data_IF_283420576405
#
_entry.id   IF_283420576405
#
_cell.length_a   1.000
_cell.length_b   1.000
_cell.length_c   1.000
_cell.angle_alpha   90.00
_cell.angle_beta   90.00
_cell.angle_gamma   90.00
#
_symmetry.space_group_name_H-M   'P 1'
#
loop_
_entity.id
_entity.type
_entity.pdbx_description
1 polymer ?
#
# COMPACT_ATOMS: atom_id res chain seq x y z
N UNK A 1 13.80 -23.48 28.39
CA UNK A 1 13.79 -21.92 28.95
C UNK A 1 13.46 -21.13 27.53
N UNK A 2 14.47 -21.26 26.42
CA UNK A 2 14.72 -20.33 25.42
C UNK A 2 13.10 -20.92 23.89
N UNK A 3 12.60 -21.69 24.40
CA UNK A 3 12.04 -21.86 23.49
C UNK A 3 10.33 -21.65 23.93
N UNK A 4 10.09 -21.35 25.12
CA UNK A 4 8.94 -20.88 26.31
C UNK A 4 9.57 -19.00 25.58
N UNK A 5 10.60 -18.96 25.77
CA UNK A 5 10.85 -17.53 25.73
C UNK A 5 10.10 -17.09 23.91
N UNK A 6 10.90 -17.66 23.13
CA UNK A 6 10.11 -17.81 21.47
C UNK A 6 9.02 -17.65 21.39
N UNK A 7 7.88 -18.40 22.15
CA UNK A 7 6.56 -18.83 21.85
C UNK A 7 6.28 -17.23 22.30
N UNK A 8 6.29 -16.50 23.43
CA UNK A 8 6.05 -15.32 23.72
C UNK A 8 5.63 -14.56 23.14
N UNK A 9 7.19 -14.23 22.24
CA UNK A 9 7.45 -12.75 21.51
C UNK A 9 6.95 -12.80 20.29
N UNK A 10 6.86 -14.46 19.93
CA UNK A 10 5.54 -14.55 18.26
C UNK A 10 4.19 -14.10 18.68
N UNK A 11 3.83 -14.80 19.94
CA UNK A 11 2.49 -14.52 20.31
C UNK A 11 1.92 -12.93 20.46
N UNK A 12 2.70 -12.31 21.06
CA UNK A 12 2.52 -10.87 21.52
C UNK A 12 3.03 -9.93 19.83
N UNK A 13 3.93 -10.37 19.01
CA UNK A 13 3.87 -9.80 17.84
C UNK A 13 2.70 -10.29 17.25
N UNK A 14 2.26 -10.85 16.85
CA UNK A 14 1.47 -11.73 15.96
C UNK A 14 -0.39 -10.31 16.19
N UNK A 15 -0.15 -11.00 17.71
CA UNK A 15 -1.52 -9.96 18.36
C UNK A 15 -1.66 -8.95 17.91
N UNK A 16 -0.57 -8.05 18.27
CA UNK A 16 -0.27 -6.60 18.07
C UNK A 16 -0.24 -6.49 16.32
N UNK A 17 0.27 -7.52 15.52
CA UNK A 17 -0.01 -6.79 13.97
C UNK A 17 -1.55 -7.02 14.07
N UNK A 18 -2.38 -7.90 14.81
CA UNK A 18 -3.88 -8.05 14.09
C UNK A 18 -4.32 -7.14 14.68
N UNK A 19 -3.90 -6.58 15.85
CA UNK A 19 -4.85 -5.41 16.82
C UNK A 19 -4.47 -4.18 15.69
N UNK A 20 -3.34 -4.14 15.33
CA UNK A 20 -2.93 -2.59 14.22
C UNK A 20 -4.01 -2.89 13.22
N UNK A 21 -3.86 -3.80 12.80
CA UNK A 21 -5.28 -4.14 11.59
C UNK A 21 -6.23 -3.78 11.50
N UNK A 22 -6.69 -4.78 12.44
CA UNK A 22 -8.16 -4.25 12.58
C UNK A 22 -8.48 -2.12 13.32
N UNK A 23 -7.61 -1.80 13.64
CA UNK A 23 -7.63 -0.57 13.77
C UNK A 23 -7.10 0.74 12.62
N UNK A 24 -6.50 0.00 11.71
CA UNK A 24 -5.94 0.86 10.51
C UNK A 24 -7.23 0.24 9.51
N UNK A 25 -7.78 -0.67 9.55
CA UNK A 25 -9.23 -0.93 8.27
C UNK A 25 -10.18 0.20 8.08
N UNK A 26 -10.13 1.30 8.89
CA UNK A 26 -10.86 2.71 8.44
C UNK A 26 -10.07 3.02 7.93
N UNK A 27 -8.87 3.68 7.90
CA UNK A 27 -8.05 4.41 7.38
C UNK A 27 -7.06 3.68 6.27
N UNK A 28 -7.80 2.11 5.59
CA UNK A 28 -7.64 1.58 4.73
C UNK A 28 -8.44 1.58 3.92
N UNK A 29 -9.64 2.41 4.12
CA UNK A 29 -10.25 2.58 3.27
C UNK A 29 -10.19 4.35 2.50
N UNK A 30 -10.51 5.19 3.41
CA UNK A 30 -9.86 6.86 3.12
C UNK A 30 -8.29 6.47 2.18
N UNK A 31 -7.62 5.76 1.95
CA UNK A 31 -6.68 5.19 1.37
C UNK A 31 -7.18 5.01 -0.06
N UNK A 32 -7.53 3.91 -0.33
CA UNK A 32 -8.20 3.37 -1.77
C UNK A 32 -8.91 4.46 -1.83
N UNK A 33 -9.74 4.88 -1.61
CA UNK A 33 -10.93 6.21 -1.65
C UNK A 33 -9.93 7.44 -2.33
N UNK A 34 -9.29 7.90 -1.63
CA UNK A 34 -7.87 8.71 -1.93
C UNK A 34 -7.34 8.16 -3.42
N UNK A 35 -6.72 7.25 -3.59
CA UNK A 35 -6.15 6.73 -4.45
C UNK A 35 -7.40 6.77 -6.03
N UNK A 36 -8.26 6.12 -6.29
CA UNK A 36 -9.46 6.28 -7.03
C UNK A 36 -9.61 7.64 -7.37
N UNK A 37 -9.80 8.58 -6.45
CA UNK A 37 -10.30 10.05 -6.47
C UNK A 37 -8.89 11.05 -7.71
N UNK A 38 -8.34 10.16 -6.86
CA UNK A 38 -6.88 10.81 -7.32
C UNK A 38 -6.81 10.80 -8.74
N UNK A 39 -6.58 9.49 -9.30
CA UNK A 39 -6.51 8.39 -10.00
C UNK A 39 -7.22 9.04 -11.39
N UNK A 40 -8.34 9.36 -10.75
CA UNK A 40 -9.80 10.08 -11.66
C UNK A 40 -9.63 11.48 -12.40
N UNK A 41 -8.91 12.54 -11.49
CA UNK A 41 -8.40 14.09 -12.19
C UNK A 41 -7.69 13.77 -12.24
N UNK A 42 -6.22 12.62 -12.40
CA UNK A 42 -5.03 12.56 -13.65
C UNK A 42 -5.62 12.38 -14.45
N UNK A 43 -6.29 11.37 -14.65
CA UNK A 43 -6.60 10.67 -16.23
C UNK A 43 -7.81 11.69 -17.18
N UNK A 44 -8.81 12.95 -16.32
CA UNK A 44 -9.60 13.94 -16.55
C UNK A 44 -8.51 15.36 -16.71
N UNK A 45 -6.91 15.02 -16.95
CA UNK A 45 -6.26 16.14 -17.22
C UNK A 45 -6.27 17.89 -15.86
N UNK A 46 -6.81 17.20 -14.87
CA UNK A 46 -7.35 18.17 -14.21
C UNK A 46 -5.99 18.25 -12.97
N UNK A 47 -5.44 18.80 -12.89
CA UNK A 47 -4.14 18.86 -11.85
C UNK A 47 -4.69 19.62 -10.38
N UNK A 48 -5.66 20.76 -10.72
CA UNK A 48 -6.11 21.32 -9.51
C UNK A 48 -7.45 20.52 -8.99
N UNK A 49 -8.21 19.55 -9.08
CA UNK A 49 -8.50 18.87 -8.78
C UNK A 49 -8.25 17.83 -8.18
N UNK A 50 -6.75 17.17 -8.58
CA UNK A 50 -5.77 16.13 -7.86
C UNK A 50 -5.04 16.71 -6.67
N UNK A 51 -4.52 17.83 -6.78
CA UNK A 51 -4.75 19.20 -5.65
C UNK A 51 -5.43 18.63 -4.65
N UNK A 52 -6.38 19.55 -4.88
CA UNK A 52 -7.57 19.40 -4.08
C UNK A 52 -7.91 18.19 -3.22
N UNK A 53 -7.63 16.91 -3.73
CA UNK A 53 -7.90 15.65 -3.61
C UNK A 53 -7.07 15.07 -2.49
N UNK A 54 -5.46 15.45 -3.03
CA UNK A 54 -4.38 15.15 -2.28
C UNK A 54 -4.61 16.32 -0.47
N UNK A 55 -4.84 17.50 -0.95
CA UNK A 55 -4.81 17.92 0.11
C UNK A 55 -5.82 17.65 1.44
N UNK A 56 -6.96 17.46 0.83
CA UNK A 56 -8.02 17.15 1.35
C UNK A 56 -8.29 15.81 2.00
N UNK A 57 -7.41 14.80 1.52
CA UNK A 57 -7.17 13.11 1.75
C UNK A 57 -6.53 13.64 3.00
N UNK A 58 -5.19 14.45 3.01
CA UNK A 58 -3.99 14.82 3.90
C UNK A 58 -4.51 15.36 5.20
N UNK A 59 -5.39 15.99 5.28
CA UNK A 59 -6.30 16.59 6.14
C UNK A 59 -7.30 15.81 6.98
N UNK A 60 -8.04 14.69 5.88
CA UNK A 60 -8.61 14.30 6.65
C UNK A 60 -7.93 12.81 7.47
N UNK A 61 -7.14 12.16 6.59
CA UNK A 61 -6.43 11.36 7.06
C UNK A 61 -5.54 11.23 8.61
N UNK A 62 -4.49 12.61 8.25
CA UNK A 62 -4.39 13.26 9.77
C UNK A 62 -5.44 13.00 10.63
N UNK A 63 -6.63 13.59 10.70
CA UNK A 63 -7.20 14.04 11.89
C UNK A 63 -7.98 12.08 12.40
N UNK A 64 -8.06 11.39 11.47
CA UNK A 64 -8.50 10.25 11.79
C UNK A 64 -7.25 9.69 12.32
N UNK A 65 -6.17 10.02 11.74
CA UNK A 65 -4.75 9.03 12.54
C UNK A 65 -4.69 9.63 13.96
N UNK A 66 -4.93 10.74 13.66
CA UNK A 66 -4.55 11.34 15.27
C UNK A 66 -5.96 11.08 16.40
N UNK A 67 -6.93 11.09 15.74
CA UNK A 67 -8.20 10.21 16.70
C UNK A 67 -7.73 9.05 16.99
N UNK A 68 -7.49 8.17 15.96
CA UNK A 68 -6.99 6.29 16.17
C UNK A 68 -5.50 6.25 17.32
N UNK A 69 -4.60 7.70 16.80
CA UNK A 69 -3.28 7.30 17.70
C UNK A 69 -3.96 7.59 19.58
N UNK A 70 -4.85 8.45 19.55
CA UNK A 70 -5.13 8.91 21.44
C UNK A 70 -6.18 7.50 21.34
N UNK A 71 -7.19 7.08 21.02
CA UNK A 71 -8.02 5.48 21.06
C UNK A 71 -6.25 5.02 21.81
N UNK A 72 -5.45 4.37 20.62
CA UNK A 72 -4.49 3.23 21.30
C UNK A 72 -3.86 3.75 22.50
N UNK A 73 -3.84 5.01 22.97
CA UNK A 73 -3.12 5.79 24.15
C UNK A 73 -3.71 4.95 25.53
N UNK A 74 -5.44 5.73 24.94
CA UNK A 74 -6.10 5.37 26.44
C UNK A 74 -6.88 3.80 26.31
N UNK A 75 -6.54 3.13 25.24
CA UNK A 75 -6.73 1.92 25.09
C UNK A 75 -5.70 1.12 25.60
N UNK A 76 -4.83 1.56 26.01
CA UNK A 76 -3.13 0.66 25.99
C UNK A 76 -3.45 -0.35 26.97
N UNK A 77 -4.05 -0.52 28.15
CA UNK A 77 -4.42 -1.18 29.22
C UNK A 77 -5.44 -2.23 28.81
N UNK A 78 -6.68 -1.74 27.78
CA UNK A 78 -7.49 -2.74 27.73
C UNK A 78 -7.36 -3.76 26.28
N UNK A 79 -6.85 -2.68 25.01
CA UNK A 79 -6.50 -3.55 24.10
C UNK A 79 -5.89 -4.50 24.06
N UNK A 80 -4.86 -4.95 24.83
CA UNK A 80 -4.16 -6.05 24.92
C UNK A 80 -4.89 -7.26 25.04
N UNK A 81 -5.62 -7.14 26.13
CA UNK A 81 -6.88 -8.36 26.76
C UNK A 81 -7.72 -8.70 25.84
N UNK A 82 -7.57 -8.16 24.61
CA UNK A 82 -8.55 -8.52 23.48
C UNK A 82 -8.10 -10.04 23.28
N UNK A 83 -6.49 -9.98 23.15
CA UNK A 83 -5.88 -10.62 22.21
C UNK A 83 -5.02 -11.46 23.06
N UNK A 84 -4.84 -11.89 24.55
CA UNK A 84 -4.61 -13.01 25.21
C UNK A 84 -4.73 -12.09 26.71
N UNK A 85 -4.82 -13.61 27.47
CA UNK A 85 -5.00 -13.17 29.00
C UNK A 85 -3.57 -14.15 29.93
N UNK A 86 -2.50 -13.73 29.26
CA UNK A 86 -1.13 -13.72 29.55
C UNK A 86 -0.93 -12.70 30.12
N UNK A 87 -0.77 -12.36 31.29
CA UNK A 87 -0.48 -10.97 31.92
C UNK A 87 1.12 -10.86 31.36
N UNK A 88 1.98 -11.44 30.96
CA UNK A 88 3.31 -11.12 30.33
C UNK A 88 3.59 -10.54 29.26
N UNK A 89 2.59 -11.09 28.37
CA UNK A 89 2.13 -10.46 27.62
C UNK A 89 1.08 -9.26 26.84
N UNK A 90 0.28 -9.08 27.79
CA UNK A 90 -0.49 -7.75 28.08
C UNK A 90 0.58 -6.92 28.21
N UNK A 91 1.38 -7.30 29.22
CA UNK A 91 1.94 -5.96 30.22
C UNK A 91 3.42 -5.48 28.50
N UNK A 92 3.84 -6.40 28.15
CA UNK A 92 4.94 -6.12 26.99
C UNK A 92 4.02 -5.33 25.73
N UNK A 93 2.69 -5.85 25.50
CA UNK A 93 1.82 -5.36 24.57
C UNK A 93 1.87 -3.64 25.49
N UNK A 94 1.55 -3.78 26.26
CA UNK A 94 0.84 -2.05 26.79
C UNK A 94 1.95 -1.02 26.88
N UNK A 95 2.98 -1.46 26.83
CA UNK A 95 4.47 -0.79 26.71
C UNK A 95 4.48 -0.15 25.32
N UNK A 96 4.47 -1.60 24.53
CA UNK A 96 4.97 -1.20 22.57
C UNK A 96 3.79 -0.11 22.22
N UNK A 97 2.42 -0.68 22.94
CA UNK A 97 1.23 0.47 22.41
C UNK A 97 1.71 1.95 22.58
N UNK A 98 2.41 2.61 23.32
CA UNK A 98 2.90 3.39 23.46
C UNK A 98 3.51 4.26 22.23
N UNK A 99 4.89 3.05 21.93
CA UNK A 99 5.70 3.69 20.78
C UNK A 99 4.89 3.55 19.83
N UNK A 100 3.52 2.29 19.22
CA UNK A 100 3.18 2.29 18.18
C UNK A 100 2.12 3.51 17.82
N UNK A 101 1.64 4.06 19.47
CA UNK A 101 0.99 4.94 19.02
C UNK A 101 1.53 6.48 18.14
N UNK A 102 2.75 6.61 19.03
CA UNK A 102 3.45 8.11 18.28
C UNK A 102 3.77 7.43 16.74
N UNK A 103 4.19 6.15 16.31
CA UNK A 103 4.71 5.44 14.97
C UNK A 103 3.16 5.83 14.37
N UNK A 104 2.00 5.24 15.18
CA UNK A 104 0.96 5.16 13.65
C UNK A 104 0.72 6.36 13.06
N UNK A 105 1.29 7.86 13.41
CA UNK A 105 0.74 8.68 13.27
C UNK A 105 1.48 9.16 11.59
N UNK A 106 2.87 8.90 11.95
CA UNK A 106 3.87 8.77 10.79
C UNK A 106 3.43 7.90 9.66
N UNK A 107 2.93 6.49 10.27
CA UNK A 107 2.46 5.22 9.22
C UNK A 107 1.76 6.30 8.47
N UNK A 108 0.63 6.97 8.89
CA UNK A 108 -0.75 7.53 7.85
C UNK A 108 -0.09 8.25 7.45
N UNK A 109 1.04 9.21 7.19
CA UNK A 109 1.40 10.09 6.31
C UNK A 109 2.28 9.12 4.94
N UNK A 110 2.86 7.79 5.63
CA UNK A 110 3.68 7.52 4.97
C UNK A 110 2.80 6.67 3.87
N UNK A 111 1.63 6.03 4.34
CA UNK A 111 0.63 5.29 3.50
C UNK A 111 0.35 6.23 2.42
N UNK A 112 -0.43 7.46 3.07
CA UNK A 112 -0.70 8.47 2.22
C UNK A 112 0.23 8.89 1.63
N UNK A 113 1.45 8.93 1.23
CA UNK A 113 2.09 9.40 0.40
C UNK A 113 2.06 8.54 -0.58
N UNK A 114 2.61 7.43 -0.61
CA UNK A 114 2.40 6.15 -1.05
C UNK A 114 1.07 6.05 -1.70
N UNK A 115 -0.02 5.64 -1.31
CA UNK A 115 -1.26 5.86 -2.23
C UNK A 115 -1.38 6.97 -3.43
N UNK A 116 -0.76 8.30 -2.83
CA UNK A 116 -0.59 9.44 -3.79
C UNK A 116 0.33 9.24 -4.67
N UNK A 117 1.39 8.92 -4.62
CA UNK A 117 2.91 8.70 -5.61
C UNK A 117 2.09 7.21 -6.51
N UNK A 118 1.17 6.12 -5.95
CA UNK A 118 0.95 4.78 -6.54
C UNK A 118 -0.43 5.96 -7.65
N UNK A 119 -1.03 6.46 -7.51
CA UNK A 119 -2.30 7.18 -8.16
C UNK A 119 -1.66 7.99 -9.67
N UNK A 120 -0.33 8.26 -9.09
CA UNK A 120 0.69 9.32 -9.84
C UNK A 120 1.05 8.58 -11.32
N UNK A 121 1.03 6.80 -10.91
CA UNK A 121 1.59 6.39 -11.62
C UNK A 121 3.34 6.07 -11.25
N UNK A 122 3.41 6.17 -10.39
CA UNK A 122 5.03 6.34 -9.54
C UNK A 122 5.42 5.79 -8.75
N UNK A 123 5.38 4.30 -8.75
CA UNK A 123 5.43 3.20 -7.51
C UNK A 123 7.04 2.91 -7.27
N UNK A 124 7.66 3.07 -8.25
CA UNK A 124 9.10 2.98 -8.27
C UNK A 124 9.38 3.88 -7.53
N UNK A 125 9.36 5.35 -7.14
CA UNK A 125 9.68 5.75 -5.84
C UNK A 125 9.62 5.15 -4.38
N UNK A 126 8.12 4.55 -4.12
CA UNK A 126 7.54 4.19 -3.35
C UNK A 126 9.00 3.19 -2.97
N UNK A 127 9.10 1.86 -3.91
CA UNK A 127 9.84 0.71 -3.84
C UNK A 127 11.09 0.78 -3.27
N UNK A 128 12.29 2.25 -4.30
CA UNK A 128 13.00 2.37 -3.90
C UNK A 128 13.25 3.11 -2.23
N UNK A 129 12.38 4.06 -1.68
CA UNK A 129 12.58 4.55 -0.48
C UNK A 129 11.77 3.48 0.69
N UNK A 130 11.44 2.60 0.70
CA UNK A 130 11.34 1.83 1.05
C UNK A 130 12.10 0.62 1.43
N UNK A 131 12.79 -0.14 0.31
CA UNK A 131 13.95 -0.93 0.17
C UNK A 131 15.08 0.37 1.04
N UNK A 132 15.35 1.32 0.82
CA UNK A 132 16.61 2.12 1.65
C UNK A 132 15.85 2.02 3.29
N UNK A 133 14.74 2.45 3.64
CA UNK A 133 13.98 2.57 4.96
C UNK A 133 14.37 1.42 5.77
N UNK A 134 14.16 0.32 5.03
CA UNK A 134 13.76 -0.89 5.53
C UNK A 134 15.13 -1.90 5.92
N UNK A 135 15.91 -1.81 4.59
CA UNK A 135 17.04 -2.63 4.73
C UNK A 135 18.22 -1.86 5.28
N UNK A 136 18.49 -0.67 4.23
CA UNK A 136 19.45 0.20 4.68
C UNK A 136 19.77 0.59 6.26
N UNK A 137 18.37 1.22 6.77
CA UNK A 137 18.37 1.99 7.77
C UNK A 137 17.61 0.95 9.15
N UNK A 138 16.47 0.53 8.86
CA UNK A 138 15.74 -0.21 10.05
C UNK A 138 16.57 -1.52 10.19
N UNK A 139 17.12 -2.32 9.72
CA UNK A 139 18.27 -3.21 10.08
C UNK A 139 19.32 -2.99 11.02
N UNK A 140 20.44 -2.26 10.60
CA UNK A 140 21.60 -1.71 11.36
C UNK A 140 20.77 -0.92 12.65
N UNK A 141 19.79 -0.41 12.77
CA UNK A 141 19.33 0.34 14.04
C UNK A 141 18.61 -0.52 14.70
N UNK A 142 18.01 -1.36 14.29
CA UNK A 142 17.10 -2.98 15.25
C UNK A 142 17.90 -3.60 15.96
N UNK A 143 19.71 -3.91 14.98
CA UNK A 143 20.45 -4.44 15.51
C UNK A 143 21.13 -3.75 16.48
N UNK A 144 21.30 -2.49 16.74
CA UNK A 144 21.97 -1.70 17.58
C UNK A 144 20.91 -2.01 18.67
N UNK A 145 19.47 -1.41 18.94
CA UNK A 145 18.56 -1.44 19.89
C UNK A 145 18.56 -2.29 20.76
N UNK A 146 18.30 -3.70 19.45
CA UNK A 146 17.86 -5.29 19.93
C UNK A 146 18.88 -5.94 20.85
N UNK A 147 19.93 -5.78 20.16
CA UNK A 147 21.11 -6.56 20.82
C UNK A 147 22.58 -5.62 21.12
N UNK A 148 22.88 -4.09 21.39
CA UNK A 148 24.03 -3.10 21.69
C UNK A 148 23.33 -3.23 23.37
N UNK A 149 21.94 -2.34 22.97
CA UNK A 149 21.35 -1.89 24.50
C UNK A 149 20.46 -2.71 24.99
N UNK A 150 20.09 -4.04 24.46
CA UNK A 150 19.31 -4.97 25.40
C UNK A 150 17.74 -4.39 25.50
N UNK A 151 17.45 -3.63 24.35
CA UNK A 151 16.23 -3.26 24.71
C UNK A 151 15.21 -4.85 24.11
N UNK A 152 15.77 -5.70 23.63
CA UNK A 152 15.00 -6.72 23.25
C UNK A 152 13.97 -6.35 22.36
N UNK A 153 13.02 -6.46 22.39
CA UNK A 153 11.10 -6.73 21.03
C UNK A 153 11.04 -5.34 21.46
N UNK A 154 11.18 -4.49 22.23
CA UNK A 154 10.79 -3.03 22.38
C UNK A 154 11.97 -2.29 21.30
N UNK A 155 13.17 -2.50 21.07
CA UNK A 155 14.21 -2.47 20.54
C UNK A 155 14.21 -2.36 18.72
N UNK A 156 13.16 -3.99 18.79
CA UNK A 156 13.15 -3.65 17.27
C UNK A 156 11.95 -2.70 16.65
N UNK A 157 10.80 -2.53 17.42
CA UNK A 157 10.09 -2.05 17.10
C UNK A 157 9.85 -0.48 17.09
N UNK A 158 11.31 0.17 18.01
CA UNK A 158 11.36 1.30 17.68
C UNK A 158 11.98 1.56 16.40
N UNK A 159 13.61 0.74 16.23
CA UNK A 159 13.97 0.41 14.97
C UNK A 159 13.19 0.66 13.57
N UNK A 160 12.00 -0.57 13.59
CA UNK A 160 10.94 -0.25 12.53
C UNK A 160 10.87 1.05 12.44
N UNK A 161 10.28 1.65 13.19
CA UNK A 161 9.26 3.05 13.39
C UNK A 161 10.61 3.68 12.41
N UNK A 162 11.73 3.97 13.25
CA UNK A 162 13.20 5.00 12.23
C UNK A 162 12.83 4.97 10.93
N UNK A 163 12.73 3.41 10.65
CA UNK A 163 12.53 3.37 8.93
C UNK A 163 11.75 3.52 8.77
N UNK A 164 10.45 4.05 9.07
CA UNK A 164 9.19 4.59 8.45
C UNK A 164 9.03 5.57 8.27
N UNK A 165 10.14 6.38 9.46
CA UNK A 165 9.64 7.88 9.21
C UNK A 165 10.86 8.03 8.28
N UNK A 166 12.50 7.55 8.18
CA UNK A 166 12.66 8.30 6.93
C UNK A 166 12.43 7.77 5.68
N UNK A 167 11.36 6.87 5.26
CA UNK A 167 10.71 6.31 4.36
C UNK A 167 9.54 7.69 4.13
N UNK A 168 8.72 7.56 4.68
CA UNK A 168 7.88 8.58 5.27
C UNK A 168 8.42 10.38 4.54
N UNK A 169 9.42 10.72 4.94
CA UNK A 169 10.12 11.67 4.65
C UNK A 169 10.39 11.87 3.42
N UNK A 170 11.01 11.05 2.76
CA UNK A 170 11.50 10.43 1.38
C UNK A 170 10.52 10.79 0.17
N UNK A 171 9.17 9.82 1.12
CA UNK A 171 8.20 9.66 0.17
C UNK A 171 7.46 11.49 -0.25
N UNK A 172 7.09 11.71 1.70
CA UNK A 172 6.65 13.29 1.61
C UNK A 172 7.04 14.37 0.81
N UNK A 173 8.60 14.44 0.73
CA UNK A 173 9.30 15.23 0.00
C UNK A 173 9.39 15.14 -1.46
N UNK A 174 9.04 13.74 -1.94
CA UNK A 174 8.39 13.68 -3.47
C UNK A 174 7.42 13.66 -3.72
N UNK A 175 6.34 13.83 -2.74
CA UNK A 175 4.74 14.39 -3.03
C UNK A 175 5.42 15.57 -3.12
N UNK A 176 5.30 16.34 -2.34
CA UNK A 176 5.70 17.81 -1.76
C UNK A 176 6.12 18.55 -3.29
N UNK A 177 7.40 18.22 -3.83
CA UNK A 177 8.16 18.64 -4.89
C UNK A 177 7.19 18.17 -6.39
N UNK A 178 6.06 17.22 -6.49
CA UNK A 178 5.23 17.05 -7.61
C UNK A 178 5.24 18.17 -8.65
N UNK A 179 5.86 17.29 -9.67
CA UNK A 179 5.67 18.41 -10.83
C UNK A 179 4.18 17.83 -11.25
N UNK A 180 3.30 18.47 -11.45
CA UNK A 180 1.90 18.27 -12.00
C UNK A 180 1.63 18.05 -13.51
N UNK A 181 2.66 19.21 -14.07
CA UNK A 181 2.44 18.85 -15.40
C UNK A 181 3.23 17.92 -15.70
N UNK A 182 4.01 17.32 -15.43
CA UNK A 182 4.76 16.16 -16.08
C UNK A 182 3.96 15.01 -15.37
N UNK A 183 3.48 15.11 -14.23
CA UNK A 183 2.45 13.99 -14.03
C UNK A 183 0.98 13.40 -15.14
N UNK A 184 0.43 14.49 -15.22
CA UNK A 184 -0.29 14.83 -16.38
C UNK A 184 0.12 14.36 -17.95
N UNK A 185 1.20 14.69 -18.62
CA UNK A 185 1.69 14.28 -19.49
C UNK A 185 2.05 12.75 -19.82
N UNK A 186 2.78 12.32 -18.64
CA UNK A 186 2.80 10.78 -18.29
C UNK A 186 1.75 10.47 -18.33
N UNK A 187 0.74 10.68 -17.71
CA UNK A 187 -1.23 9.98 -17.62
C UNK A 187 -1.45 10.05 -19.02
N UNK A 188 -1.39 11.26 -19.91
CA UNK A 188 -1.75 11.27 -21.19
C UNK A 188 -0.92 10.27 -21.93
N UNK A 189 0.15 10.28 -22.02
CA UNK A 189 1.12 9.63 -22.74
C UNK A 189 0.60 8.29 -22.43
N UNK A 190 0.85 7.42 -20.71
CA UNK A 190 0.03 6.24 -21.10
C UNK A 190 -1.03 5.69 -21.70
N UNK A 191 -1.83 6.92 -21.48
CA UNK A 191 -3.35 6.53 -22.27
C UNK A 191 -3.52 6.39 -23.57
N UNK A 192 -2.52 7.27 -24.35
CA UNK A 192 -2.61 6.74 -25.77
C UNK A 192 -1.82 5.80 -26.45
N UNK A 193 -0.87 5.44 -25.41
CA UNK A 193 -0.12 3.73 -25.94
C UNK A 193 -0.60 2.87 -25.60
N UNK A 194 -2.32 3.06 -24.81
CA UNK A 194 -3.33 1.94 -24.74
C UNK A 194 -4.21 2.02 -26.08
N UNK A 195 -4.34 2.85 -26.37
CA UNK A 195 -5.39 2.86 -27.10
C UNK A 195 -5.05 2.49 -28.42
N UNK A 196 -3.44 2.89 -28.82
CA UNK A 196 -2.86 2.35 -29.83
C UNK A 196 -2.55 0.97 -30.04
N UNK A 197 -2.52 0.27 -28.87
CA UNK A 197 -2.00 -1.53 -28.30
C UNK A 197 -3.19 -1.78 -28.51
N UNK A 198 -4.49 -1.30 -28.44
CA UNK A 198 -5.64 -2.09 -28.43
C UNK A 198 -6.00 -1.91 -30.17
N UNK A 199 -6.05 -0.93 -30.61
CA UNK A 199 -6.49 -0.74 -31.93
C UNK A 199 -5.21 -2.24 -32.92
N UNK A 200 -3.79 -2.15 -32.27
CA UNK A 200 -2.77 -3.12 -32.78
C UNK A 200 -3.65 -4.38 -32.66
N UNK A 201 -3.60 -4.66 -31.51
CA UNK A 201 -4.36 -6.00 -30.70
C UNK A 201 -5.63 -6.34 -31.70
N UNK A 202 -6.50 -5.59 -31.84
CA UNK A 202 -7.73 -5.91 -32.22
C UNK A 202 -7.61 -6.37 -33.96
N UNK A 203 -6.55 -5.21 -34.19
CA UNK A 203 -5.87 -5.58 -36.10
C UNK A 203 -5.46 -7.11 -36.07
N UNK A 204 -4.14 -7.47 -35.28
CA UNK A 204 -4.31 -8.55 -35.12
C UNK A 204 -4.81 -10.04 -35.14
N UNK A 205 -6.05 -9.91 -34.03
CA UNK A 205 -6.91 -11.03 -33.99
C UNK A 205 -7.81 -10.63 -34.92
N UNK A 206 -7.87 -9.63 -36.07
CA UNK A 206 -9.00 -9.83 -37.18
C UNK A 206 -8.05 -10.41 -38.13
N UNK A 207 -6.87 -10.46 -38.44
CA UNK A 207 -6.16 -10.74 -39.14
C UNK A 207 -5.42 -12.35 -38.71
N UNK A 208 -5.80 -12.31 -37.52
CA UNK A 208 -5.15 -14.15 -37.25
C UNK A 208 -6.44 -15.02 -37.49
N UNK A 209 -7.48 -14.64 -37.12
CA UNK A 209 -8.42 -15.04 -37.45
C UNK A 209 -9.30 -15.24 -39.23
N UNK A 210 -8.61 -14.19 -39.96
CA UNK A 210 -8.98 -14.35 -41.74
C UNK A 210 -7.71 -15.48 -41.67
N UNK A 211 -6.31 -15.39 -41.46
CA UNK A 211 -5.45 -16.58 -41.40
C UNK A 211 -6.24 -17.71 -41.04
N UNK A 212 -6.61 -17.87 -40.37
CA UNK A 212 -7.52 -19.21 -39.85
C UNK A 212 -8.36 -19.67 -40.21
N UNK A 213 -9.00 -18.73 -40.83
CA UNK A 213 -10.37 -19.34 -42.04
C UNK A 213 -9.88 -19.46 -43.25
N UNK A 214 -8.80 -18.82 -43.77
CA UNK A 214 -8.16 -18.97 -45.34
C UNK A 214 -7.37 -20.54 -45.18
N UNK A 215 -6.70 -21.36 -43.98
CA UNK A 215 -6.40 -22.44 -43.86
C UNK A 215 -7.33 -23.42 -43.85
N UNK A 216 -8.44 -23.00 -42.64
CA UNK A 216 -9.49 -23.72 -42.69
C UNK A 216 -10.29 -24.26 -44.23
N UNK A 217 -10.22 -23.27 -44.79
CA UNK A 217 -11.08 -23.19 -46.37
C UNK A 217 -9.68 -23.84 -47.33
N UNK A 218 -8.86 -24.18 -47.08
CA UNK A 218 -7.83 -24.71 -47.93
C UNK A 218 -7.60 -26.21 -47.71
N UNK A 219 -7.71 -26.83 -45.93
CA UNK A 219 -7.28 -27.83 -45.46
C UNK A 219 -8.37 -28.57 -45.07
N UNK A 220 -9.87 -28.26 -45.33
CA UNK A 220 -10.46 -28.80 -45.01
C UNK A 220 -10.97 -29.99 -43.96
N UNK A 221 -10.17 -29.69 -42.82
CA UNK A 221 -9.56 -30.22 -41.29
C UNK A 221 -10.59 -29.18 -40.06
N UNK A 222 -11.32 -30.47 -39.42
CA UNK A 222 -11.81 -29.88 -38.27
C UNK A 222 -11.01 -29.68 -37.37
N UNK A 223 -10.05 -28.96 -37.22
CA UNK A 223 -9.10 -28.39 -35.89
C UNK A 223 -9.92 -28.12 -34.63
N UNK A 224 -9.76 -28.72 -33.39
CA UNK A 224 -10.40 -28.55 -32.67
C UNK A 224 -10.06 -27.46 -31.43
N UNK A 225 -11.54 -26.91 -32.00
CA UNK A 225 -11.66 -25.84 -30.90
C UNK A 225 -11.36 -25.72 -29.88
N UNK A 226 -9.84 -25.26 -29.72
CA UNK A 226 -9.58 -24.46 -27.79
C UNK A 226 -10.26 -22.77 -27.51
N UNK A 227 -11.43 -22.91 -27.03
CA UNK A 227 -12.14 -21.59 -26.76
C UNK A 227 -11.10 -20.69 -26.71
N UNK A 228 -11.11 -19.34 -27.40
CA UNK A 228 -10.23 -18.12 -27.55
C UNK A 228 -11.14 -17.65 -26.25
N UNK A 229 -9.37 -17.20 -25.12
CA UNK A 229 -9.90 -16.54 -24.38
C UNK A 229 -11.08 -15.32 -24.41
N UNK A 230 -11.81 -15.12 -23.81
CA UNK A 230 -12.67 -14.04 -23.91
C UNK A 230 -12.43 -12.77 -23.35
N UNK A 231 -12.54 -11.35 -23.79
CA UNK A 231 -12.39 -10.22 -23.23
C UNK A 231 -13.21 -10.28 -22.09
N UNK A 232 -12.41 -9.65 -20.91
CA UNK A 232 -12.93 -9.82 -19.90
C UNK A 232 -13.99 -8.41 -19.72
N UNK A 233 -14.75 -7.62 -20.17
CA UNK A 233 -15.04 -6.13 -20.40
C UNK A 233 -16.52 -6.75 -20.72
N UNK A 234 -16.83 -7.39 -21.04
CA UNK A 234 -18.49 -7.73 -21.22
C UNK A 234 -19.50 -8.34 -20.38
N UNK A 235 -19.09 -7.90 -19.37
CA UNK A 235 -20.20 -8.23 -17.85
C UNK A 235 -20.74 -6.77 -17.45
N UNK A 236 -21.57 -6.10 -18.15
CA UNK A 236 -22.41 -4.82 -18.37
C UNK A 236 -23.95 -5.88 -17.60
N UNK A 237 -23.70 -6.05 -15.96
CA UNK A 237 -24.96 -6.22 -15.30
C UNK A 237 -25.75 -5.28 -14.96
N UNK A 238 -26.48 -4.80 -15.59
CA UNK A 238 -28.12 -4.07 -15.47
C UNK A 238 -29.40 -4.83 -16.35
N UNK A 239 -30.23 -4.94 -15.42
CA UNK A 239 -31.00 -4.10 -14.43
C UNK A 239 -30.76 -3.96 -12.85
#
# INVERSE_FOLDING_TARGET
LSHREGDYLVSTHSGLISLFGTLTAFQGGVLRGTSVRMSHYIGGQNSAGAKKVMTLAFSISSCIGAVISVLILIGRHRLPHLYSNDKRVVDATSDLLIIVAIGYFLCVVFYLSMAVLDAQGRPQIVAFAFFIGAWVVALPVIYVNAFVFDWGLVGIWVGLIIGYIITSLVLSYFVLRTDWNAVLADAYRRNNLHDETESVTSTVCLTGGMVDQLVDSVTGSPRFFLPSPSPPWNRTTSP
#
